data_IF_533692756990
#
_entry.id   IF_533692756990
#
_cell.length_a   1.000
_cell.length_b   1.000
_cell.length_c   1.000
_cell.angle_alpha   90.00
_cell.angle_beta   90.00
_cell.angle_gamma   90.00
#
_symmetry.space_group_name_H-M   'P 1'
#
loop_
_entity.id
_entity.type
_entity.pdbx_description
1 polymer ?
#
# COMPACT_ATOMS: atom_id res chain seq x y z
N UNK A 1 -4.59 -6.83 12.59
CA UNK A 1 -5.40 -7.50 13.63
C UNK A 1 -6.86 -7.32 14.30
N UNK A 2 -7.49 -7.78 14.66
CA UNK A 2 -9.08 -7.41 15.28
C UNK A 2 -8.71 -6.55 16.66
N UNK A 3 -9.78 -5.99 16.79
CA UNK A 3 -9.86 -5.62 18.50
C UNK A 3 -9.42 -6.73 19.76
N UNK A 4 -10.36 -7.81 19.45
CA UNK A 4 -9.91 -8.91 20.26
C UNK A 4 -8.58 -9.32 20.56
N UNK A 5 -7.70 -9.61 19.23
CA UNK A 5 -6.89 -10.14 19.28
C UNK A 5 -5.66 -8.80 20.05
N UNK A 6 -5.97 -7.58 19.77
CA UNK A 6 -5.56 -6.63 20.30
C UNK A 6 -5.76 -6.68 21.86
N UNK A 7 -6.80 -6.79 22.07
CA UNK A 7 -7.17 -6.89 23.72
C UNK A 7 -6.08 -8.23 24.64
N UNK A 8 -5.91 -8.88 23.87
CA UNK A 8 -4.94 -10.23 24.30
C UNK A 8 -3.93 -10.58 23.96
N UNK A 9 -3.25 -9.66 23.18
CA UNK A 9 -1.82 -8.98 23.34
C UNK A 9 -1.35 -7.87 24.59
N UNK A 10 -2.51 -6.46 24.76
CA UNK A 10 -2.28 -6.05 26.08
C UNK A 10 -2.35 -7.35 27.02
N UNK A 11 -3.27 -7.56 27.42
CA UNK A 11 -2.85 -9.07 28.66
C UNK A 11 -1.69 -9.10 28.63
N UNK A 12 -1.06 -9.95 27.52
CA UNK A 12 0.53 -10.48 27.43
C UNK A 12 1.30 -9.38 27.82
N UNK A 13 1.03 -8.23 27.37
CA UNK A 13 1.99 -7.26 27.66
C UNK A 13 2.05 -6.51 29.17
N UNK A 14 0.70 -7.06 30.08
CA UNK A 14 0.28 -6.77 31.37
C UNK A 14 0.31 -5.18 31.47
N UNK A 15 -0.88 -4.81 30.55
CA UNK A 15 -1.50 -3.67 30.23
C UNK A 15 -2.88 -3.69 30.85
N UNK A 16 -2.97 -3.22 32.30
CA UNK A 16 -4.41 -2.60 33.43
C UNK A 16 -4.53 -1.51 32.60
N UNK A 17 -6.42 -1.81 32.05
CA UNK A 17 -7.01 -0.67 32.00
C UNK A 17 -7.00 -0.55 29.97
N UNK A 18 -6.84 -1.40 29.08
CA UNK A 18 -7.11 -1.82 28.00
C UNK A 18 -8.82 -1.59 27.26
N UNK A 19 -9.40 -1.95 28.36
CA UNK A 19 -11.05 -2.31 28.06
C UNK A 19 -11.95 -1.08 27.87
N UNK A 20 -12.47 -0.89 26.65
CA UNK A 20 -13.29 0.19 25.76
C UNK A 20 -12.08 1.69 25.52
N UNK A 21 -10.95 1.27 25.37
CA UNK A 21 -10.44 1.98 24.40
C UNK A 21 -10.31 2.37 23.42
N UNK A 22 -10.69 3.29 22.51
CA UNK A 22 -10.27 2.76 21.20
C UNK A 22 -9.35 2.10 20.58
N UNK A 23 -9.52 1.44 19.69
CA UNK A 23 -8.65 0.70 19.11
C UNK A 23 -7.16 1.69 18.69
N UNK A 24 -7.00 2.05 18.49
CA UNK A 24 -5.90 3.53 17.92
C UNK A 24 -5.04 3.52 19.63
N UNK A 25 -5.99 3.84 20.66
CA UNK A 25 -5.57 4.30 21.77
C UNK A 25 -4.72 3.13 22.38
N UNK A 26 -5.44 1.91 22.23
CA UNK A 26 -5.14 0.65 22.75
C UNK A 26 -3.99 -0.21 21.87
N UNK A 27 -3.28 0.68 20.48
CA UNK A 27 -2.62 0.44 19.89
C UNK A 27 -1.08 0.86 20.18
N UNK A 28 -1.60 2.54 20.96
CA UNK A 28 -0.65 3.03 21.35
C UNK A 28 0.03 2.57 22.42
N UNK A 29 -0.80 2.39 23.21
CA UNK A 29 -0.29 2.07 24.81
C UNK A 29 0.15 0.42 24.49
N UNK A 30 0.25 -0.35 23.89
CA UNK A 30 0.95 -1.69 23.32
C UNK A 30 2.34 -1.26 22.92
N UNK A 31 2.67 -0.41 22.10
CA UNK A 31 3.35 0.03 21.14
C UNK A 31 4.44 0.77 22.65
N UNK A 32 3.99 1.89 23.39
CA UNK A 32 5.10 2.27 24.20
C UNK A 32 5.13 1.26 25.17
N UNK A 33 4.42 0.11 25.68
CA UNK A 33 5.05 -0.81 26.60
C UNK A 33 5.81 -1.43 25.80
N UNK A 34 5.88 -1.90 24.74
CA UNK A 34 7.09 -2.57 23.49
C UNK A 34 8.50 -1.64 23.45
N UNK A 35 8.41 -0.31 23.16
CA UNK A 35 9.53 0.43 22.85
C UNK A 35 10.16 0.28 24.31
N UNK A 36 9.69 0.27 25.18
CA UNK A 36 10.32 0.32 27.16
C UNK A 36 10.61 -0.76 27.76
N UNK A 37 10.71 -1.88 26.55
CA UNK A 37 10.99 -3.32 26.48
C UNK A 37 12.32 -3.61 25.58
N UNK A 38 11.62 -3.32 24.25
CA UNK A 38 12.95 -4.13 22.94
C UNK A 38 13.52 -2.50 22.03
N UNK A 39 13.60 -1.20 22.64
CA UNK A 39 14.08 0.01 22.51
C UNK A 39 13.66 0.37 20.95
N UNK A 40 13.00 -0.52 20.18
CA UNK A 40 12.64 0.19 18.47
C UNK A 40 11.39 -0.27 17.90
N UNK A 41 10.88 0.83 17.16
CA UNK A 41 9.45 0.80 16.34
C UNK A 41 10.21 0.97 15.08
N UNK A 42 9.18 0.33 14.17
CA UNK A 42 9.38 0.41 12.42
C UNK A 42 8.39 0.87 11.85
N UNK A 43 7.78 1.36 11.06
CA UNK A 43 6.83 1.55 10.26
C UNK A 43 7.17 2.15 8.51
N UNK A 44 6.08 1.05 7.87
CA UNK A 44 6.17 1.81 6.39
C UNK A 44 4.67 2.47 5.89
N UNK A 45 4.72 3.25 4.90
CA UNK A 45 3.77 3.83 3.84
C UNK A 45 4.34 4.55 3.01
N UNK A 46 2.69 4.95 2.41
CA UNK A 46 3.48 6.06 0.88
C UNK A 46 3.31 7.11 1.56
N UNK A 47 4.49 7.79 1.08
CA UNK A 47 4.59 9.51 1.09
C UNK A 47 3.68 10.30 0.40
N UNK A 48 3.09 10.86 1.26
CA UNK A 48 2.07 12.06 0.73
C UNK A 48 3.42 13.71 1.10
N UNK A 49 3.69 14.23 0.31
CA UNK A 49 3.96 15.91 1.01
C UNK A 49 3.11 16.75 0.77
N UNK A 50 2.63 17.35 2.22
CA UNK A 50 1.49 18.56 1.81
C UNK A 50 2.25 19.69 1.24
N UNK A 51 1.77 20.96 0.77
CA UNK A 51 2.02 22.13 0.57
C UNK A 51 3.05 23.05 1.40
N UNK A 52 2.71 22.60 2.51
CA UNK A 52 4.29 23.40 3.43
C UNK A 52 5.22 22.52 3.55
N UNK A 53 5.38 21.67 2.79
CA UNK A 53 6.80 20.69 2.59
C UNK A 53 7.01 19.90 3.76
N UNK A 54 6.09 19.60 4.57
CA UNK A 54 5.89 18.01 5.73
C UNK A 54 5.58 16.90 4.70
N UNK A 55 5.57 15.92 5.41
CA UNK A 55 4.42 14.63 4.97
C UNK A 55 4.12 13.60 5.94
N UNK A 56 2.81 12.88 5.15
CA UNK A 56 2.36 11.74 6.15
C UNK A 56 2.73 10.61 5.09
N UNK A 57 3.46 9.60 5.81
CA UNK A 57 3.46 8.27 5.18
C UNK A 57 2.12 7.43 5.53
N UNK A 58 1.44 7.49 4.64
CA UNK A 58 -0.35 6.68 4.34
C UNK A 58 0.06 5.65 4.41
N UNK A 59 -0.72 4.69 5.14
CA UNK A 59 -1.27 3.31 5.27
C UNK A 59 -1.82 2.98 3.96
N UNK A 60 -1.22 1.91 2.97
CA UNK A 60 -2.39 1.19 2.63
C UNK A 60 -3.48 0.42 2.54
N UNK A 61 -3.59 0.01 4.08
CA UNK A 61 -4.93 -0.66 4.46
C UNK A 61 -5.59 0.67 5.16
N UNK A 62 -5.38 1.64 5.04
CA UNK A 62 -6.41 2.66 4.99
C UNK A 62 -6.97 3.16 3.72
N UNK A 63 -6.68 2.68 2.77
CA UNK A 63 -6.83 2.99 1.10
C UNK A 63 -5.89 4.89 1.13
N UNK A 64 -4.62 5.11 1.78
CA UNK A 64 -4.22 6.26 1.85
C UNK A 64 -4.92 7.44 2.06
N UNK A 65 -6.26 7.00 2.95
CA UNK A 65 -6.69 8.00 3.17
C UNK A 65 -6.06 9.07 4.82
N UNK A 66 -6.25 9.44 5.06
CA UNK A 66 -5.58 10.32 6.48
C UNK A 66 -5.73 9.74 7.54
N UNK A 67 -5.01 9.31 8.20
CA UNK A 67 -5.38 8.28 9.42
C UNK A 67 -4.92 8.85 10.57
N UNK A 68 -5.35 8.67 12.03
CA UNK A 68 -4.26 9.19 13.43
C UNK A 68 -3.38 8.39 13.37
N UNK A 69 -2.48 7.45 12.76
CA UNK A 69 -1.24 6.00 12.70
C UNK A 69 -0.57 6.61 11.67
N UNK A 70 -0.84 7.98 10.77
CA UNK A 70 0.22 8.15 10.05
C UNK A 70 1.42 8.64 10.34
N UNK A 71 2.31 8.59 9.80
CA UNK A 71 3.71 8.45 10.17
C UNK A 71 4.19 10.23 10.02
N UNK A 72 4.48 10.96 10.46
CA UNK A 72 5.06 12.20 10.09
C UNK A 72 6.45 12.07 9.84
N UNK A 73 6.69 12.64 8.29
CA UNK A 73 8.16 12.94 8.17
C UNK A 73 8.62 14.61 8.01
N UNK A 74 9.65 14.94 8.40
CA UNK A 74 9.73 16.26 8.49
C UNK A 74 10.52 16.82 7.12
N UNK A 75 10.31 17.99 6.84
CA UNK A 75 10.62 18.14 5.05
C UNK A 75 12.35 18.44 5.42
N UNK A 76 13.00 18.24 6.64
CA UNK A 76 14.52 18.19 6.58
C UNK A 76 14.85 16.79 5.83
N UNK A 77 14.11 15.54 6.09
CA UNK A 77 14.17 14.20 5.57
C UNK A 77 14.11 13.96 4.22
N UNK A 78 12.83 15.04 3.78
CA UNK A 78 12.06 14.92 2.51
C UNK A 78 13.31 15.41 1.41
N UNK A 79 14.01 16.74 2.02
CA UNK A 79 14.68 17.40 1.33
C UNK A 79 16.50 16.30 0.92
N UNK A 80 16.71 15.74 2.61
CA UNK A 80 17.90 15.10 2.39
C UNK A 80 17.75 13.87 1.82
N UNK A 81 17.06 13.31 1.24
CA UNK A 81 16.92 11.36 0.77
C UNK A 81 16.24 11.90 -0.87
N UNK A 82 16.02 13.37 -1.08
CA UNK A 82 15.17 13.60 -2.06
C UNK A 82 13.42 12.76 -2.12
N UNK A 83 12.98 12.16 -1.54
CA UNK A 83 11.35 12.08 -1.14
C UNK A 83 10.58 12.59 -2.32
N UNK A 84 9.84 11.82 -2.74
CA UNK A 84 8.64 12.00 -3.53
C UNK A 84 7.05 11.89 -3.31
N UNK A 85 5.96 12.56 -3.48
CA UNK A 85 4.74 11.90 -3.91
C UNK A 85 4.62 10.42 -4.67
N UNK A 86 3.98 9.84 -3.41
CA UNK A 86 4.30 7.71 -3.96
C UNK A 86 5.49 7.00 -3.76
N UNK A 87 6.75 7.56 -2.59
CA UNK A 87 7.57 6.97 -2.27
C UNK A 87 6.99 5.79 -1.70
N UNK A 88 6.97 4.68 -1.04
CA UNK A 88 6.59 3.60 -0.39
C UNK A 88 8.30 3.79 0.60
N UNK A 89 7.91 4.81 1.96
CA UNK A 89 9.01 4.58 2.84
C UNK A 89 8.85 3.62 4.25
N UNK A 90 10.10 3.29 4.23
CA UNK A 90 10.37 2.07 5.54
C UNK A 90 11.10 2.78 6.36
N UNK A 91 11.14 2.84 8.00
CA UNK A 91 12.24 3.20 8.77
C UNK A 91 11.83 2.97 9.97
N UNK A 92 12.84 3.59 11.02
CA UNK A 92 11.93 3.75 12.83
C UNK A 92 11.56 4.70 13.17
N UNK A 93 10.83 4.56 13.68
CA UNK A 93 9.70 5.68 13.68
C UNK A 93 9.47 5.75 15.66
N UNK A 94 8.89 6.82 16.20
CA UNK A 94 8.91 6.88 17.53
C UNK A 94 8.09 7.29 17.95
N UNK A 95 7.21 7.27 18.63
CA UNK A 95 5.72 7.58 19.44
C UNK A 95 5.89 9.36 19.76
N UNK A 96 4.35 9.72 19.34
CA UNK A 96 4.48 11.51 19.86
C UNK A 96 4.83 11.98 20.99
N UNK A 97 5.64 12.85 21.19
CA UNK A 97 5.92 13.44 22.48
C UNK A 97 4.68 14.17 22.60
N UNK A 98 4.26 15.11 24.02
CA UNK A 98 3.24 15.54 24.89
C UNK A 98 2.72 16.63 23.73
N UNK A 99 3.70 17.44 23.06
CA UNK A 99 2.83 18.51 22.05
C UNK A 99 2.53 17.63 20.94
N UNK A 100 2.71 16.40 20.34
CA UNK A 100 2.62 15.86 19.41
C UNK A 100 1.40 14.80 19.07
N UNK A 101 1.03 14.76 17.72
CA UNK A 101 -0.38 14.00 17.95
C UNK A 101 0.03 12.75 17.17
N UNK A 102 1.22 12.56 15.98
CA UNK A 102 1.55 11.83 15.30
C UNK A 102 2.51 10.71 15.78
N UNK A 103 2.83 9.76 15.11
CA UNK A 103 4.40 9.11 14.82
C UNK A 103 4.99 10.43 14.05
N UNK A 104 6.71 9.67 14.88
CA UNK A 104 7.17 10.83 13.65
C UNK A 104 8.72 9.63 13.47
N UNK A 105 9.00 9.73 11.56
CA UNK A 105 9.90 8.67 11.65
C UNK A 105 10.89 9.79 11.98
N UNK A 106 12.11 8.64 12.88
CA UNK A 106 13.59 9.13 13.58
C UNK A 106 14.42 8.36 12.05
N UNK A 107 14.60 7.60 11.51
CA UNK A 107 15.65 6.93 10.46
C UNK A 107 14.38 6.46 9.44
N UNK A 108 15.06 6.87 7.87
CA UNK A 108 15.10 6.24 6.96
C UNK A 108 15.63 5.11 7.10
N UNK A 109 15.10 4.17 6.38
CA UNK A 109 16.07 2.66 6.42
C UNK A 109 15.86 1.94 4.73
N UNK A 110 14.77 2.23 4.45
CA UNK A 110 14.25 1.93 3.05
C UNK A 110 13.25 3.18 2.17
N UNK A 111 13.63 3.10 1.02
CA UNK A 111 12.64 3.81 0.15
C UNK A 111 12.24 3.03 -1.10
N UNK A 112 11.21 2.67 -1.71
CA UNK A 112 10.79 1.86 -2.62
C UNK A 112 11.74 0.41 -2.79
N UNK A 113 11.23 -0.45 -1.24
CA UNK A 113 11.80 -1.56 -1.05
C UNK A 113 13.90 -1.63 -1.45
N UNK A 114 14.27 -0.58 -1.14
CA UNK A 114 15.61 -0.59 -2.07
C UNK A 114 16.30 0.77 -0.39
N UNK A 115 17.74 0.56 -0.87
CA UNK A 115 18.69 1.33 0.04
C UNK A 115 18.10 3.27 0.11
N UNK A 116 18.68 3.54 0.43
CA UNK A 116 17.94 5.18 0.66
C UNK A 116 18.59 6.02 -0.23
N UNK A 117 19.58 5.47 -0.48
CA UNK A 117 21.17 6.14 -1.47
C UNK A 117 20.87 5.35 -2.78
N UNK A 118 20.08 4.68 -3.07
CA UNK A 118 19.55 4.41 -4.42
C UNK A 118 18.73 5.25 -5.37
N UNK A 119 17.94 5.66 -4.52
CA UNK A 119 17.00 6.85 -5.51
C UNK A 119 17.69 7.66 -5.50
N UNK A 120 18.88 8.17 -5.21
CA UNK A 120 19.80 9.45 -6.47
C UNK A 120 20.43 9.06 -7.67
N UNK A 121 20.26 8.16 -7.55
CA UNK A 121 20.66 7.33 -9.29
C UNK A 121 19.46 7.07 -10.21
N UNK A 122 18.43 7.10 -9.61
CA UNK A 122 17.18 6.88 -10.50
C UNK A 122 16.80 8.15 -11.37
N UNK A 123 16.81 7.51 -12.93
CA UNK A 123 15.90 8.66 -13.73
C UNK A 123 14.35 8.57 -13.14
N UNK A 124 14.22 9.92 -13.45
CA UNK A 124 12.33 10.29 -13.26
C UNK A 124 11.53 9.98 -14.38
N UNK A 125 10.19 9.20 -13.87
CA UNK A 125 9.68 8.67 -14.70
C UNK A 125 9.03 9.09 -15.87
N UNK A 126 9.06 10.28 -15.30
CA UNK A 126 8.79 11.54 -16.61
C UNK A 126 10.11 11.95 -17.85
N UNK A 127 11.13 11.58 -17.55
CA UNK A 127 12.20 11.43 -18.04
C UNK A 127 12.56 10.07 -19.11
N UNK A 128 11.44 9.33 -18.68
CA UNK A 128 12.06 7.96 -19.14
C UNK A 128 11.36 7.79 -20.52
N UNK A 129 12.02 7.32 -21.83
CA UNK A 129 11.92 7.02 -23.48
C UNK A 129 10.13 6.54 -23.18
N UNK A 130 9.19 7.04 -23.82
CA UNK A 130 7.92 6.12 -24.28
C UNK A 130 8.20 4.87 -24.89
N UNK A 131 8.15 3.79 -24.95
CA UNK A 131 8.37 2.84 -26.18
C UNK A 131 6.42 1.72 -25.49
N UNK A 132 6.64 0.91 -27.06
CA UNK A 132 5.40 0.37 -27.20
C UNK A 132 5.17 -0.68 -26.65
N UNK A 133 4.76 -1.94 -25.84
CA UNK A 133 5.04 -2.89 -25.48
C UNK A 133 6.00 -3.73 -26.13
N UNK A 134 6.49 -4.52 -25.07
CA UNK A 134 7.63 -5.36 -26.44
C UNK A 134 7.35 -6.72 -25.92
N UNK A 135 7.21 -6.71 -24.23
CA UNK A 135 7.07 -7.94 -23.06
C UNK A 135 5.53 -8.42 -22.96
N UNK A 136 4.98 -9.52 -23.10
CA UNK A 136 3.49 -9.76 -23.53
C UNK A 136 3.04 -10.57 -21.93
N UNK A 137 2.18 -9.75 -22.02
CA UNK A 137 1.40 -10.49 -20.77
C UNK A 137 -0.01 -11.36 -20.87
N UNK A 138 0.66 -13.01 -20.78
CA UNK A 138 -0.27 -14.42 -21.16
C UNK A 138 -0.75 -14.27 -19.96
N UNK A 139 -2.73 -14.48 -20.16
CA UNK A 139 -3.40 -14.41 -19.20
C UNK A 139 -4.23 -15.78 -19.33
N UNK A 140 -4.12 -16.68 -20.15
CA UNK A 140 -4.56 -17.94 -19.86
C UNK A 140 -3.80 -18.50 -18.79
N UNK A 141 -4.88 -19.35 -17.98
CA UNK A 141 -4.55 -19.61 -16.78
C UNK A 141 -4.54 -21.20 -16.83
N UNK A 142 -5.86 -21.67 -16.75
CA UNK A 142 -6.25 -23.09 -17.06
C UNK A 142 -7.28 -23.44 -18.32
N UNK A 143 -7.25 -24.88 -18.42
CA UNK A 143 -8.07 -25.30 -19.98
C UNK A 143 -9.73 -24.41 -19.75
N UNK A 144 -10.19 -24.88 -18.36
CA UNK A 144 -11.39 -24.13 -18.36
C UNK A 144 -11.68 -22.75 -18.59
N UNK A 145 -10.67 -22.36 -18.17
CA UNK A 145 -11.04 -20.60 -17.74
C UNK A 145 -10.52 -19.82 -19.44
N UNK A 146 -12.28 -19.69 -19.94
CA UNK A 146 -12.20 -19.16 -21.50
C UNK A 146 -11.85 -17.78 -21.48
N UNK A 147 -12.13 -17.27 -20.29
CA UNK A 147 -12.81 -15.25 -20.95
C UNK A 147 -10.87 -14.84 -21.01
N UNK A 148 -9.94 -15.96 -20.17
CA UNK A 148 -8.61 -14.81 -20.38
C UNK A 148 -8.07 -15.34 -21.61
N UNK A 149 -8.22 -16.68 -22.22
CA UNK A 149 -7.95 -17.08 -23.53
C UNK A 149 -8.82 -16.89 -24.49
N UNK A 150 -9.52 -15.92 -24.63
CA UNK A 150 -10.38 -15.00 -25.56
C UNK A 150 -9.47 -14.01 -25.76
N UNK A 151 -9.37 -13.00 -24.74
CA UNK A 151 -8.63 -11.97 -24.71
C UNK A 151 -7.09 -11.91 -25.22
N UNK A 152 -6.50 -13.04 -24.96
CA UNK A 152 -4.76 -13.64 -25.42
C UNK A 152 -4.70 -13.60 -27.00
N UNK A 153 -6.19 -14.13 -27.53
CA UNK A 153 -6.40 -13.86 -28.92
C UNK A 153 -6.73 -12.83 -29.18
N UNK A 154 -7.78 -12.36 -28.80
CA UNK A 154 -8.19 -11.05 -29.53
C UNK A 154 -8.04 -9.93 -28.82
N UNK A 155 -7.16 -9.73 -28.21
CA UNK A 155 -6.77 -8.08 -27.71
C UNK A 155 -5.55 -8.84 -26.45
N UNK A 156 -4.29 -8.71 -27.23
CA UNK A 156 -3.53 -9.69 -26.34
C UNK A 156 -2.85 -8.32 -25.54
N UNK A 157 -2.29 -8.27 -24.06
CA UNK A 157 -1.89 -7.37 -23.43
C UNK A 157 -0.49 -7.48 -23.40
N UNK A 158 0.57 -6.43 -23.26
CA UNK A 158 1.91 -6.30 -23.05
C UNK A 158 2.47 -5.52 -21.57
N UNK A 159 3.41 -5.91 -21.14
CA UNK A 159 4.03 -4.43 -19.87
C UNK A 159 3.99 -3.20 -20.72
N UNK A 160 3.66 -1.94 -19.77
CA UNK A 160 3.45 -0.86 -20.72
C UNK A 160 1.82 -0.69 -21.31
N UNK A 161 1.08 -1.78 -21.73
CA UNK A 161 0.02 -1.53 -22.65
C UNK A 161 -1.23 -0.71 -21.84
N UNK A 162 -1.72 0.38 -22.50
CA UNK A 162 -2.52 1.14 -21.96
C UNK A 162 -3.57 0.42 -22.92
N UNK A 163 -4.90 0.04 -22.26
CA UNK A 163 -6.12 -0.31 -22.74
C UNK A 163 -7.73 0.26 -22.04
N UNK A 164 -8.86 0.01 -22.79
CA UNK A 164 -10.27 0.53 -22.00
C UNK A 164 -10.74 -0.48 -22.31
N UNK A 165 -11.51 -0.82 -21.74
CA UNK A 165 -12.58 -2.01 -21.33
C UNK A 165 -14.15 -1.51 -21.13
N UNK A 166 -14.60 -1.20 -22.66
CA UNK A 166 -16.20 -0.82 -22.89
C UNK A 166 -16.98 -1.83 -22.47
N UNK A 167 -17.86 -1.19 -21.04
CA UNK A 167 -18.74 -2.70 -21.08
C UNK A 167 -20.09 -1.59 -20.93
N UNK A 168 -21.25 -2.11 -21.34
CA UNK A 168 -22.16 -1.92 -20.84
C UNK A 168 -22.56 -2.17 -19.06
N UNK A 169 -23.74 -1.26 -18.55
CA UNK A 169 -23.93 -1.54 -17.33
C UNK A 169 -24.33 -3.56 -17.33
N UNK A 170 -24.11 -3.99 -16.46
CA UNK A 170 -24.39 -5.65 -15.50
C UNK A 170 -23.89 -6.52 -16.91
N UNK A 171 -22.73 -6.10 -17.69
CA UNK A 171 -21.99 -7.30 -18.50
C UNK A 171 -20.89 -7.95 -17.99
N UNK A 172 -20.78 -7.97 -16.69
CA UNK A 172 -19.66 -8.95 -15.83
C UNK A 172 -18.10 -8.09 -16.39
N UNK A 173 -18.14 -6.76 -16.14
CA UNK A 173 -16.82 -5.80 -16.23
C UNK A 173 -15.73 -6.43 -15.04
N UNK A 174 -16.75 -6.91 -13.68
CA UNK A 174 -16.23 -6.72 -12.59
C UNK A 174 -15.34 -8.31 -12.80
N UNK A 175 -16.58 -9.32 -12.70
CA UNK A 175 -15.29 -10.79 -13.14
C UNK A 175 -14.54 -11.04 -14.18
N UNK A 176 -14.63 -9.72 -15.18
CA UNK A 176 -13.98 -9.84 -15.89
C UNK A 176 -12.37 -9.68 -15.67
N UNK A 177 -12.41 -7.96 -14.61
CA UNK A 177 -11.26 -7.22 -14.05
C UNK A 177 -10.95 -8.08 -12.84
N UNK A 178 -11.25 -9.07 -12.19
CA UNK A 178 -11.17 -10.28 -11.35
C UNK A 178 -10.32 -11.31 -11.64
N UNK A 179 -10.95 -11.89 -12.90
CA UNK A 179 -9.90 -13.18 -13.51
C UNK A 179 -8.56 -12.34 -14.68
N UNK A 180 -8.85 -10.96 -14.54
CA UNK A 180 -7.29 -10.72 -15.44
C UNK A 180 -6.37 -10.47 -14.14
N UNK A 181 -6.47 -10.10 -12.83
CA UNK A 181 -5.70 -9.61 -11.62
C UNK A 181 -5.14 -10.79 -11.27
N UNK A 182 -5.99 -11.92 -11.36
CA UNK A 182 -5.99 -13.20 -10.93
C UNK A 182 -4.96 -14.12 -11.79
N UNK A 183 -5.43 -13.95 -12.79
CA UNK A 183 -4.28 -14.49 -14.21
C UNK A 183 -2.79 -13.69 -14.07
N UNK A 184 -2.74 -12.27 -13.51
CA UNK A 184 -1.14 -11.75 -14.23
C UNK A 184 -1.08 -12.17 -12.59
N UNK A 185 -1.44 -12.16 -11.57
CA UNK A 185 -0.55 -12.56 -10.26
C UNK A 185 -0.19 -13.94 -10.66
N UNK A 186 -1.01 -14.92 -11.46
CA UNK A 186 -0.88 -16.17 -11.37
C UNK A 186 0.38 -16.62 -12.74
N UNK A 187 0.59 -15.78 -13.47
CA UNK A 187 1.64 -15.68 -14.07
C UNK A 187 2.84 -14.87 -14.49
N UNK A 188 2.64 -13.87 -14.13
CA UNK A 188 3.78 -13.02 -13.66
C UNK A 188 4.06 -12.43 -12.28
N UNK A 189 4.25 -13.38 -11.53
CA UNK A 189 4.42 -13.00 -9.99
C UNK A 189 5.25 -12.27 -9.53
N UNK A 190 6.06 -11.54 -10.49
CA UNK A 190 7.43 -10.24 -10.35
C UNK A 190 6.32 -9.26 -10.49
N UNK A 191 4.79 -8.93 -11.38
CA UNK A 191 4.01 -7.77 -11.74
C UNK A 191 2.92 -7.61 -10.20
N UNK A 192 3.60 -5.82 -10.02
CA UNK A 192 2.92 -5.57 -9.08
C UNK A 192 1.17 -5.16 -9.37
N UNK A 193 0.47 -6.13 -8.90
CA UNK A 193 -0.97 -5.43 -9.25
C UNK A 193 -1.73 -4.85 -8.31
N UNK A 194 -2.39 -3.65 -8.83
CA UNK A 194 -3.03 -2.67 -8.45
C UNK A 194 -4.11 -2.51 -8.87
N UNK A 195 -5.42 -2.64 -7.95
CA UNK A 195 -7.00 -2.54 -8.02
C UNK A 195 -7.54 -1.38 -7.55
N UNK A 196 -7.53 -0.36 -8.38
CA UNK A 196 -8.55 1.15 -7.61
C UNK A 196 -9.53 1.30 -7.95
N UNK A 197 -10.59 0.91 -6.67
CA UNK A 197 -12.12 1.25 -7.31
C UNK A 197 -12.03 2.69 -6.75
N UNK A 198 -12.91 3.23 -7.65
CA UNK A 198 -13.40 5.04 -7.24
C UNK A 198 -15.19 5.01 -7.53
N UNK A 199 -15.19 5.39 -6.43
CA UNK A 199 -16.88 5.70 -6.20
C UNK A 199 -17.58 4.32 -6.71
N UNK A 200 -17.30 3.40 -6.15
CA UNK A 200 -17.83 2.12 -6.22
C UNK A 200 -18.38 1.58 -4.88
N UNK A 201 -19.69 0.28 -4.92
CA UNK A 201 -20.49 0.60 -3.53
C UNK A 201 -19.55 -0.49 -2.62
N UNK A 202 -19.67 -0.15 -1.04
CA UNK A 202 -19.06 -0.71 -0.34
C UNK A 202 -18.94 -2.75 -0.94
N UNK A 203 -19.83 -3.49 -1.27
CA UNK A 203 -20.05 -4.53 -1.22
C UNK A 203 -19.14 -5.36 -2.34
N UNK A 204 -19.36 -4.15 -3.69
CA UNK A 204 -18.75 -4.37 -4.43
C UNK A 204 -17.00 -4.69 -4.35
N UNK A 205 -16.55 -3.35 -3.74
CA UNK A 205 -15.20 -3.55 -3.26
C UNK A 205 -15.05 -4.71 -2.23
N UNK A 206 -15.70 -5.44 -1.54
CA UNK A 206 -15.77 -6.07 -0.38
C UNK A 206 -15.24 -7.49 -1.29
N UNK A 207 -16.30 -7.80 -2.34
CA UNK A 207 -16.42 -8.72 -3.30
C UNK A 207 -15.16 -9.05 -3.79
N UNK A 208 -14.44 -7.43 -4.64
CA UNK A 208 -13.46 -7.81 -5.38
C UNK A 208 -12.04 -8.45 -4.36
N UNK A 209 -11.90 -7.61 -3.02
CA UNK A 209 -10.84 -8.19 -2.21
C UNK A 209 -10.71 -9.42 -1.80
N UNK A 210 -12.32 -9.71 -1.70
CA UNK A 210 -12.06 -11.66 -1.52
C UNK A 210 -11.91 -12.34 -2.91
N UNK A 211 -11.99 -12.09 -3.90
CA UNK A 211 -12.35 -12.39 -5.27
C UNK A 211 -10.43 -12.31 -5.78
N UNK A 212 -9.47 -11.65 -5.59
CA UNK A 212 -8.41 -11.59 -6.31
C UNK A 212 -7.38 -11.84 -4.76
#
# INVERSE_FOLDING_TARGET
>A
MTVAELHEVAKTEGIEDFVGLPKQDLIFQILKRRIAQNGLLYGEGVLEILPDGFGFLRSPEYNYLPCPDDIYVSPSQIRRFGLRNGHIVAGQIRPPKESERYFALLRVEAINFESPEAVTEKTNFEDLTPLHPDERLFLETTKTELNMRIVDLVTPIGKGQRMLIVAPPRTGKTVLLQKMANAISTNHPDAIVIILLIDERPEEVTEMERAT
#
